data_IF_609887127411
#
_entry.id   IF_609887127411
#
_cell.length_a   1.000
_cell.length_b   1.000
_cell.length_c   1.000
_cell.angle_alpha   90.00
_cell.angle_beta   90.00
_cell.angle_gamma   90.00
#
_symmetry.space_group_name_H-M   'P 1'
#
loop_
_entity.id
_entity.type
_entity.pdbx_description
1 polymer ?
#
# COMPACT_ATOMS: atom_id res chain seq x y z
N UNK A 1 -33.97 -9.82 1.43
CA UNK A 1 -32.98 -8.44 2.36
C UNK A 1 -31.65 -8.43 1.50
N UNK A 2 -31.50 -8.11 0.42
CA UNK A 2 -29.94 -7.51 -0.01
C UNK A 2 -29.20 -6.42 -0.20
N UNK A 3 -30.03 -5.56 0.63
CA UNK A 3 -29.35 -4.44 -0.11
C UNK A 3 -28.34 -3.53 0.58
N UNK A 4 -28.44 -3.93 1.74
CA UNK A 4 -27.45 -3.38 2.52
C UNK A 4 -26.16 -3.35 2.63
N UNK A 5 -25.55 -4.88 2.25
CA UNK A 5 -24.47 -5.43 2.33
C UNK A 5 -23.54 -4.55 0.58
N UNK A 6 -24.59 -4.59 -0.41
CA UNK A 6 -23.88 -4.20 -1.34
C UNK A 6 -23.58 -2.29 -1.44
N UNK A 7 -24.28 -1.91 -0.73
CA UNK A 7 -23.86 -0.11 -0.40
C UNK A 7 -22.75 -0.25 0.21
N UNK A 8 -21.80 -0.83 1.52
CA UNK A 8 -20.81 -1.29 2.59
C UNK A 8 -19.59 -1.49 1.63
N UNK A 9 -20.15 -2.58 0.57
CA UNK A 9 -18.91 -2.80 -0.11
C UNK A 9 -18.15 -1.90 -0.85
N UNK A 10 -19.51 -1.34 -1.46
CA UNK A 10 -18.94 -0.29 -2.85
C UNK A 10 -18.05 1.09 -2.57
N UNK A 11 -18.65 1.43 -1.46
CA UNK A 11 -17.58 2.48 -0.63
C UNK A 11 -16.66 2.17 -0.38
N UNK A 12 -16.27 0.87 0.46
CA UNK A 12 -14.88 0.60 0.88
C UNK A 12 -13.95 0.31 -0.55
N UNK A 13 -14.36 -0.33 -1.49
CA UNK A 13 -13.85 -0.50 -2.59
C UNK A 13 -13.18 1.19 -3.45
N UNK A 14 -14.53 1.90 -3.16
CA UNK A 14 -14.14 3.35 -3.57
C UNK A 14 -12.86 4.25 -3.03
N UNK A 15 -12.52 3.91 -1.78
CA UNK A 15 -11.66 4.51 -0.57
C UNK A 15 -10.51 3.75 -0.97
N UNK A 16 -10.63 2.48 -1.43
CA UNK A 16 -9.18 1.94 -1.53
C UNK A 16 -8.68 2.34 -2.93
N UNK A 17 -9.35 2.55 -3.97
CA UNK A 17 -9.04 3.62 -5.22
C UNK A 17 -8.87 4.74 -4.87
N UNK A 18 -9.16 5.56 -4.64
CA UNK A 18 -8.74 6.58 -4.06
C UNK A 18 -7.63 6.60 -3.28
N UNK A 19 -6.70 5.45 -2.57
CA UNK A 19 -5.81 5.29 -1.58
C UNK A 19 -4.55 5.19 -3.01
N UNK A 20 -4.92 4.34 -3.46
CA UNK A 20 -3.41 3.67 -4.55
C UNK A 20 -3.77 4.83 -5.62
N UNK A 21 -4.79 5.90 -6.35
CA UNK A 21 -4.66 7.17 -6.87
C UNK A 21 -3.71 8.13 -6.29
N UNK A 22 -4.18 8.08 -4.73
CA UNK A 22 -3.56 9.12 -4.32
C UNK A 22 -2.16 8.86 -4.29
N UNK A 23 -1.29 7.68 -3.81
CA UNK A 23 -0.05 7.56 -3.42
C UNK A 23 0.83 7.57 -5.10
N UNK A 24 -0.29 7.27 -5.98
CA UNK A 24 0.72 7.16 -7.42
C UNK A 24 0.82 8.86 -7.41
N UNK A 25 0.08 9.42 -7.45
CA UNK A 25 0.24 11.04 -7.77
C UNK A 25 1.02 11.68 -6.44
N UNK A 26 1.49 11.14 -5.89
CA UNK A 26 2.36 11.49 -4.84
C UNK A 26 4.02 11.05 -5.18
N UNK A 27 3.71 9.29 -5.23
CA UNK A 27 4.98 9.33 -5.91
C UNK A 27 5.69 9.77 -7.28
N UNK A 28 5.13 10.12 -8.08
CA UNK A 28 5.26 10.47 -9.62
C UNK A 28 5.89 12.43 -9.33
N UNK A 29 5.14 13.02 -7.76
CA UNK A 29 5.65 14.13 -7.35
C UNK A 29 6.98 14.00 -7.15
N UNK A 30 7.83 12.83 -6.20
CA UNK A 30 8.90 12.82 -5.56
C UNK A 30 10.13 13.18 -7.37
N UNK A 31 10.97 13.77 -6.89
CA UNK A 31 11.75 13.78 -7.95
C UNK A 31 13.34 13.49 -7.72
N UNK A 32 13.85 13.00 -6.26
CA UNK A 32 14.61 11.96 -5.80
C UNK A 32 14.71 10.99 -5.45
N UNK A 33 15.58 10.09 -6.65
CA UNK A 33 15.50 8.80 -6.50
C UNK A 33 15.98 8.37 -5.48
N UNK A 34 17.04 8.81 -3.70
CA UNK A 34 17.01 8.51 -2.65
C UNK A 34 15.72 8.07 -1.84
N UNK A 35 14.82 9.47 -2.42
CA UNK A 35 13.62 9.14 -1.46
C UNK A 35 12.96 8.32 -1.68
N UNK A 36 12.76 7.74 -3.06
CA UNK A 36 11.80 6.47 -3.58
C UNK A 36 12.43 4.90 -3.64
N UNK A 37 14.05 5.13 -3.85
CA UNK A 37 14.59 4.18 -3.37
C UNK A 37 14.15 3.95 -1.23
N UNK A 38 14.61 4.99 -0.54
CA UNK A 38 13.76 4.69 0.56
C UNK A 38 12.89 3.99 0.93
N UNK A 39 11.47 4.70 -0.04
CA UNK A 39 9.90 3.85 -0.21
C UNK A 39 10.14 3.18 -0.53
N UNK A 40 11.07 2.14 -1.52
CA UNK A 40 10.81 0.77 -2.25
C UNK A 40 11.45 -0.23 -0.66
N UNK A 41 12.57 0.64 -0.18
CA UNK A 41 13.07 -0.39 1.02
C UNK A 41 12.23 -0.83 1.68
N UNK A 42 11.47 0.27 2.26
CA UNK A 42 10.19 0.25 3.44
C UNK A 42 8.93 -0.77 2.96
N UNK A 43 8.88 -0.76 1.47
CA UNK A 43 7.73 -1.65 1.00
C UNK A 43 8.06 -3.00 0.77
N UNK A 44 9.43 -3.21 0.48
CA UNK A 44 10.63 -4.34 0.49
C UNK A 44 10.30 -5.01 2.23
N UNK A 45 10.41 -4.46 2.68
CA UNK A 45 10.93 -4.67 4.16
C UNK A 45 9.02 -5.39 4.58
N UNK A 46 8.06 -4.92 4.06
CA UNK A 46 6.38 -5.32 4.56
C UNK A 46 6.43 -6.12 3.83
N UNK A 47 7.08 -6.09 2.82
CA UNK A 47 6.65 -7.49 1.50
C UNK A 47 7.14 -9.16 1.70
N UNK A 48 8.20 -9.11 2.85
CA UNK A 48 9.08 -10.44 3.45
C UNK A 48 8.66 -10.64 4.63
N UNK A 49 8.36 -9.53 5.80
CA UNK A 49 8.15 -9.47 7.22
C UNK A 49 6.64 -9.49 7.71
N UNK A 50 5.74 -8.68 6.69
CA UNK A 50 4.04 -8.51 6.81
C UNK A 50 3.49 -9.72 6.26
N UNK A 51 2.77 -10.65 7.08
CA UNK A 51 2.07 -11.62 6.42
C UNK A 51 0.15 -11.48 7.19
N UNK A 52 -0.49 -10.89 6.43
CA UNK A 52 -1.20 -10.60 6.32
C UNK A 52 -2.51 -11.36 6.67
N UNK A 53 -2.09 -12.66 6.85
CA UNK A 53 -3.03 -13.83 7.54
C UNK A 53 -2.76 -14.29 8.78
N UNK A 54 -1.43 -13.24 9.84
CA UNK A 54 -1.14 -13.73 10.73
C UNK A 54 -2.35 -12.46 11.58
N UNK A 55 -2.59 -12.69 12.78
CA UNK A 55 -2.90 -11.80 14.02
C UNK A 55 -2.07 -11.19 14.31
N UNK A 56 -0.93 -11.30 14.48
CA UNK A 56 0.53 -10.60 14.78
C UNK A 56 1.26 -10.19 13.98
N UNK A 57 1.30 -8.71 14.09
CA UNK A 57 2.20 -7.67 13.09
C UNK A 57 3.03 -7.06 13.78
N UNK A 58 4.09 -7.46 13.53
CA UNK A 58 5.68 -7.39 13.82
C UNK A 58 5.51 -5.48 13.85
N UNK A 59 6.44 -4.81 15.25
CA UNK A 59 6.00 -3.52 15.37
C UNK A 59 6.69 -2.51 14.47
N UNK A 60 7.81 -3.09 14.18
CA UNK A 60 8.50 -2.58 12.66
C UNK A 60 7.50 -1.77 11.22
N UNK A 61 6.93 -3.65 10.94
CA UNK A 61 5.87 -3.28 10.30
C UNK A 61 4.54 -2.39 10.74
N UNK A 62 3.97 -2.43 11.76
CA UNK A 62 2.92 -1.75 12.18
C UNK A 62 3.38 0.02 12.19
N UNK A 63 4.61 0.28 11.92
CA UNK A 63 5.00 1.70 12.16
C UNK A 63 5.56 1.78 10.55
N UNK A 64 5.71 1.30 9.70
CA UNK A 64 5.85 1.41 8.50
C UNK A 64 4.22 1.63 7.70
N UNK A 65 3.82 0.58 8.12
CA UNK A 65 2.11 1.14 7.91
C UNK A 65 1.48 1.77 8.05
N UNK A 66 1.66 2.52 9.34
CA UNK A 66 1.21 3.76 10.02
C UNK A 66 1.98 5.28 9.10
N UNK A 67 2.87 4.85 8.70
CA UNK A 67 3.87 5.89 7.76
C UNK A 67 3.31 6.37 6.67
N UNK A 68 2.90 5.20 5.85
CA UNK A 68 2.34 4.72 4.31
C UNK A 68 0.85 4.81 4.67
N UNK A 69 0.07 5.40 5.85
CA UNK A 69 -1.38 5.26 5.68
C UNK A 69 -2.21 3.71 5.34
N UNK A 70 -1.54 2.65 5.28
CA UNK A 70 -1.70 1.22 5.09
C UNK A 70 -2.69 0.89 5.68
N UNK A 71 -2.43 1.63 7.31
CA UNK A 71 -3.58 0.61 8.06
C UNK A 71 -4.73 0.10 8.52
N UNK A 72 -5.40 1.09 7.39
CA UNK A 72 -7.10 1.22 7.43
C UNK A 72 -7.33 0.22 6.43
N UNK A 73 -6.19 -0.23 5.47
CA UNK A 73 -6.47 -1.32 4.03
C UNK A 73 -6.17 -2.41 4.81
N UNK A 74 -5.73 -2.55 5.79
CA UNK A 74 -4.87 -4.16 5.82
C UNK A 74 -5.90 -5.14 6.54
N UNK A 75 -7.18 -4.82 6.67
CA UNK A 75 -8.67 -5.47 7.38
C UNK A 75 -8.84 -6.36 6.44
N UNK A 76 -8.63 -6.41 5.28
CA UNK A 76 -8.95 -7.90 4.31
C UNK A 76 -7.23 -8.28 3.69
N UNK A 77 -6.83 -9.42 3.88
CA UNK A 77 -6.11 -9.98 3.70
C UNK A 77 -5.84 -10.18 2.33
N UNK A 78 -6.15 -10.83 1.71
CA UNK A 78 -5.88 -10.44 0.07
C UNK A 78 -6.26 -9.21 -0.53
N UNK A 79 -6.75 -8.08 -0.18
CA UNK A 79 -6.74 -7.03 -0.30
C UNK A 79 -5.66 -6.04 -0.17
N UNK A 80 -4.61 -6.28 1.10
CA UNK A 80 -4.03 -5.88 1.91
C UNK A 80 -2.87 -6.31 0.70
N UNK A 81 -2.76 -7.74 0.62
CA UNK A 81 -1.99 -8.10 -0.51
C UNK A 81 -1.53 -7.48 -1.86
N UNK A 82 -2.73 -7.47 -2.43
CA UNK A 82 -3.06 -6.78 -3.84
C UNK A 82 -2.49 -5.04 -3.49
N UNK A 83 -3.05 -4.92 -2.57
CA UNK A 83 -2.29 -3.00 -2.33
C UNK A 83 -1.10 -3.29 -2.04
N UNK A 84 -0.47 -3.74 -1.89
CA UNK A 84 1.06 -3.56 -0.83
C UNK A 84 1.95 -4.56 -2.79
N UNK A 85 1.62 -5.17 -3.22
CA UNK A 85 2.07 -5.80 -5.04
C UNK A 85 1.86 -4.27 -5.95
N UNK A 86 0.97 -4.01 -5.67
CA UNK A 86 0.66 -2.53 -6.49
C UNK A 86 1.56 -1.54 -5.78
N UNK A 87 1.87 -0.98 -4.71
CA UNK A 87 2.63 -0.36 -4.37
C UNK A 87 3.91 -0.79 -4.66
N UNK A 88 4.40 -1.68 -4.62
CA UNK A 88 5.88 -2.22 -4.94
C UNK A 88 5.94 -2.47 -6.61
N UNK A 89 4.92 -2.46 -7.67
CA UNK A 89 5.43 -2.13 -8.79
C UNK A 89 5.57 -1.04 -9.46
N UNK A 90 4.45 0.10 -8.40
CA UNK A 90 4.47 1.06 -8.96
C UNK A 90 5.95 1.67 -8.40
N UNK A 91 6.20 1.50 -7.64
CA UNK A 91 7.26 2.52 -6.69
C UNK A 91 8.83 2.04 -7.36
N UNK A 92 8.85 0.60 -7.72
CA UNK A 92 9.95 0.07 -8.86
C UNK A 92 9.81 0.83 -9.98
N UNK A 93 8.66 0.83 -10.61
CA UNK A 93 8.82 1.58 -12.00
C UNK A 93 9.10 3.14 -11.88
N UNK A 94 8.87 3.64 -10.78
CA UNK A 94 9.55 5.42 -10.55
C UNK A 94 10.75 5.24 -10.52
N UNK A 95 11.11 3.97 -9.71
CA UNK A 95 12.60 4.29 -9.22
C UNK A 95 13.77 3.97 -10.63
N UNK A 96 13.31 3.60 -10.95
CA UNK A 96 13.91 2.71 -12.57
C UNK A 96 13.61 4.09 -13.63
N UNK A 97 12.69 4.71 -13.30
CA UNK A 97 12.40 5.96 -14.72
C UNK A 97 13.22 7.19 -14.12
N UNK A 98 13.65 7.10 -12.84
CA UNK A 98 14.29 8.61 -12.14
C UNK A 98 16.36 7.60 -12.09
N UNK A 99 16.64 6.89 -12.36
CA UNK A 99 18.00 6.45 -13.01
C UNK A 99 18.30 5.83 -13.67
N UNK A 100 17.24 6.76 -14.81
CA UNK A 100 17.48 6.56 -16.31
C UNK A 100 18.15 7.82 -16.61
#
# INVERSE_FOLDING_TARGET
MNSLQKQTAKSVQDSHETFLVTFETNLLKMQDAVEVELLMKKLQYLGINFDPFQSEIESVCSQIMDQLGLTTHMKNPYLATNILLRLLDKTEERLNNLKQ
#
